data_IF_271588973246
#
_entry.id   IF_271588973246
#
_cell.length_a   1.000
_cell.length_b   1.000
_cell.length_c   1.000
_cell.angle_alpha   90.00
_cell.angle_beta   90.00
_cell.angle_gamma   90.00
#
_symmetry.space_group_name_H-M   'P 1'
#
loop_
_entity.id
_entity.type
_entity.pdbx_description
1 polymer ?
#
# COMPACT_ATOMS: atom_id res chain seq x y z
N UNK A 1 9.51 -68.15 -76.24
CA UNK A 1 8.53 -66.92 -75.17
C UNK A 1 8.60 -67.04 -73.93
N UNK A 2 8.07 -65.89 -73.32
CA UNK A 2 8.25 -65.65 -72.17
C UNK A 2 9.68 -64.96 -71.30
N UNK A 3 9.55 -63.36 -71.65
CA UNK A 3 10.62 -63.07 -70.81
C UNK A 3 10.05 -62.84 -69.17
N UNK A 4 11.37 -62.95 -68.17
CA UNK A 4 10.90 -62.19 -66.75
C UNK A 4 11.18 -61.14 -66.53
N UNK A 5 10.46 -59.98 -65.89
CA UNK A 5 10.99 -58.68 -65.04
C UNK A 5 11.52 -59.38 -63.65
N UNK A 6 12.31 -58.51 -63.44
CA UNK A 6 12.87 -58.07 -61.92
C UNK A 6 11.85 -57.16 -61.51
N UNK A 7 11.41 -56.99 -60.36
CA UNK A 7 10.45 -55.71 -59.64
C UNK A 7 11.79 -54.87 -58.23
N UNK A 8 12.17 -54.00 -58.71
CA UNK A 8 12.83 -53.24 -57.80
C UNK A 8 11.94 -52.01 -56.76
N UNK A 9 12.14 -52.39 -55.49
CA UNK A 9 11.42 -51.29 -54.62
C UNK A 9 11.74 -50.14 -54.03
N UNK A 10 11.44 -49.38 -54.30
CA UNK A 10 11.64 -47.47 -54.02
C UNK A 10 11.44 -47.34 -52.63
N UNK A 11 12.67 -47.04 -52.37
CA UNK A 11 12.25 -47.11 -50.56
C UNK A 11 12.10 -44.84 -50.68
N UNK A 12 11.34 -44.36 -49.79
CA UNK A 12 10.76 -43.02 -49.92
C UNK A 12 10.98 -42.55 -48.89
N UNK A 13 12.24 -41.47 -48.51
CA UNK A 13 12.37 -41.10 -46.91
C UNK A 13 11.47 -40.34 -46.93
N UNK A 14 10.64 -40.14 -45.26
CA UNK A 14 10.15 -38.94 -45.18
C UNK A 14 10.77 -38.45 -44.29
N UNK A 15 10.88 -36.95 -44.59
CA UNK A 15 11.78 -35.91 -43.87
C UNK A 15 10.72 -35.06 -42.93
N UNK A 16 10.67 -35.25 -41.67
CA UNK A 16 9.65 -34.70 -41.08
C UNK A 16 10.89 -33.59 -40.47
N UNK A 17 9.97 -32.30 -40.76
CA UNK A 17 10.68 -30.76 -40.19
C UNK A 17 10.43 -30.81 -38.53
N UNK A 18 11.24 -30.58 -37.97
CA UNK A 18 11.39 -30.18 -36.40
C UNK A 18 11.17 -28.44 -36.37
N UNK A 19 9.42 -28.50 -35.83
CA UNK A 19 9.33 -27.25 -35.76
C UNK A 19 9.45 -26.60 -34.35
N UNK A 20 10.76 -26.29 -33.56
CA UNK A 20 11.51 -25.98 -32.82
C UNK A 20 10.24 -24.83 -31.60
N UNK A 21 9.56 -25.26 -31.17
CA UNK A 21 8.57 -24.57 -30.62
C UNK A 21 9.26 -23.59 -29.26
N UNK A 22 9.32 -21.97 -30.34
CA UNK A 22 10.08 -21.09 -29.13
C UNK A 22 8.82 -20.96 -28.09
N UNK A 23 9.11 -21.12 -27.00
CA UNK A 23 8.39 -20.57 -25.59
C UNK A 23 8.79 -19.49 -25.42
N UNK A 24 8.25 -17.97 -25.84
CA UNK A 24 7.86 -16.90 -25.22
C UNK A 24 8.19 -17.41 -24.27
N UNK A 25 8.85 -16.71 -23.12
CA UNK A 25 8.94 -17.07 -21.93
C UNK A 25 8.05 -15.59 -21.50
N UNK A 26 6.80 -15.59 -20.58
CA UNK A 26 5.44 -14.64 -20.39
C UNK A 26 6.40 -13.30 -20.16
N UNK A 27 5.91 -12.63 -20.66
CA UNK A 27 6.93 -11.11 -20.18
C UNK A 27 6.48 -11.06 -18.66
N UNK A 28 7.24 -10.98 -17.85
CA UNK A 28 6.73 -10.52 -16.21
C UNK A 28 6.18 -9.27 -16.70
N UNK A 29 5.02 -8.68 -16.48
CA UNK A 29 4.20 -7.72 -16.09
C UNK A 29 5.07 -6.82 -15.40
N UNK A 30 5.31 -5.52 -15.90
CA UNK A 30 5.77 -4.36 -14.88
C UNK A 30 5.27 -4.37 -13.87
N UNK A 31 6.10 -4.48 -12.54
CA UNK A 31 5.63 -4.28 -11.29
C UNK A 31 4.75 -2.68 -11.06
N UNK A 32 3.31 -3.37 -10.50
CA UNK A 32 2.82 -1.95 -10.22
C UNK A 32 2.76 -1.30 -9.49
N UNK A 33 2.17 -0.04 -9.82
CA UNK A 33 2.77 1.21 -9.05
C UNK A 33 1.36 1.72 -8.13
N UNK A 34 1.95 1.85 -7.03
CA UNK A 34 1.05 2.36 -5.94
C UNK A 34 1.16 3.85 -5.89
N UNK A 35 -0.25 4.80 -5.65
CA UNK A 35 0.34 6.29 -5.30
C UNK A 35 -0.57 6.26 -4.04
N UNK A 36 0.01 6.15 -2.46
CA UNK A 36 -0.62 6.11 -1.58
C UNK A 36 -1.54 7.84 -1.17
N UNK A 37 -2.54 7.79 -1.06
CA UNK A 37 -3.80 8.87 -0.80
C UNK A 37 -4.57 9.54 -2.14
N UNK A 38 -3.92 8.98 -3.14
CA UNK A 38 -4.92 8.90 -4.65
C UNK A 38 -6.19 8.75 -4.78
N UNK A 39 -7.01 9.02 -5.84
CA UNK A 39 -7.78 8.78 -5.63
C UNK A 39 -8.05 7.33 -6.42
N UNK A 40 -8.60 6.11 -6.43
CA UNK A 40 -8.39 4.97 -6.61
C UNK A 40 -9.69 4.35 -7.50
N UNK A 41 -9.40 4.11 -8.82
CA UNK A 41 -10.65 3.85 -9.47
C UNK A 41 -10.48 1.90 -9.85
N UNK A 42 -11.57 1.42 -10.22
CA UNK A 42 -11.51 -0.03 -10.67
C UNK A 42 -11.70 -0.04 -11.80
N UNK A 43 -11.91 -1.37 -12.61
CA UNK A 43 -11.40 -1.38 -14.16
C UNK A 43 -12.67 -1.31 -14.66
N UNK A 44 -13.86 -1.03 -13.95
CA UNK A 44 -15.12 -0.64 -14.64
C UNK A 44 -15.12 1.16 -14.63
N UNK A 45 -14.25 1.69 -13.83
CA UNK A 45 -13.84 2.75 -13.98
C UNK A 45 -14.87 4.21 -12.65
N UNK A 46 -15.20 2.69 -12.13
CA UNK A 46 -16.30 3.54 -10.59
C UNK A 46 -15.12 4.05 -9.72
N UNK A 47 -15.08 4.46 -8.63
CA UNK A 47 -14.29 5.04 -7.31
C UNK A 47 -14.09 3.35 -6.45
N UNK A 48 -13.19 3.12 -6.36
CA UNK A 48 -12.90 1.62 -5.74
C UNK A 48 -13.52 2.21 -4.07
N UNK A 49 -14.21 1.57 -3.60
CA UNK A 49 -14.92 2.00 -2.08
C UNK A 49 -14.53 0.77 -1.71
N UNK A 50 -13.66 0.97 -0.55
CA UNK A 50 -13.47 -0.43 0.38
C UNK A 50 -12.46 0.00 1.18
N UNK A 51 -13.39 0.61 2.32
CA UNK A 51 -12.33 1.29 3.72
C UNK A 51 -12.49 0.60 5.19
N UNK A 52 -11.91 0.68 6.14
CA UNK A 52 -11.98 0.00 7.28
C UNK A 52 -11.06 -1.34 6.71
N UNK A 53 -10.68 -1.31 5.42
CA UNK A 53 -10.27 -2.65 4.69
C UNK A 53 -9.68 -4.26 5.21
N UNK A 54 -9.99 -5.34 4.64
CA UNK A 54 -9.13 -6.22 4.83
C UNK A 54 -8.31 -6.80 3.52
N UNK A 55 -7.59 -7.60 2.82
CA UNK A 55 -7.16 -8.02 2.36
C UNK A 55 -6.69 -9.65 2.54
N UNK A 56 -7.15 -10.67 1.78
CA UNK A 56 -7.05 -12.45 1.80
C UNK A 56 -6.65 -12.49 0.39
N UNK A 57 -6.13 -14.10 0.03
CA UNK A 57 -5.22 -14.31 -0.93
C UNK A 57 -5.84 -15.80 -1.02
N UNK A 58 -6.27 -16.05 -2.34
CA UNK A 58 -7.13 -17.49 -2.93
C UNK A 58 -6.27 -17.53 -4.12
N UNK A 59 -4.75 -18.56 -3.89
CA UNK A 59 -4.10 -18.52 -5.14
C UNK A 59 -3.41 -17.77 -5.79
N UNK A 60 -3.10 -16.77 -6.44
CA UNK A 60 -2.61 -15.60 -6.92
C UNK A 60 -3.89 -14.32 -7.29
N UNK A 61 -4.47 -14.45 -6.34
CA UNK A 61 -6.09 -13.62 -6.41
C UNK A 61 -5.74 -12.70 -5.06
N UNK A 62 -5.22 -11.77 -4.72
CA UNK A 62 -6.24 -10.97 -3.88
C UNK A 62 -7.28 -10.77 -3.87
N UNK A 63 -8.07 -10.74 -2.69
CA UNK A 63 -9.90 -10.02 -2.81
C UNK A 63 -9.58 -9.05 -1.23
N UNK A 64 -9.89 -7.72 -1.77
CA UNK A 64 -10.44 -6.55 -0.78
C UNK A 64 -11.85 -6.81 -0.78
N UNK A 65 -12.18 -6.56 0.86
CA UNK A 65 -13.09 -6.24 1.10
C UNK A 65 -13.25 -5.05 2.37
N UNK A 66 -14.01 -4.53 2.10
CA UNK A 66 -13.93 -3.32 2.96
C UNK A 66 -15.39 -2.83 3.13
N UNK A 67 -16.01 -1.42 3.80
CA UNK A 67 -17.02 -0.73 3.56
C UNK A 67 -17.08 -0.02 2.16
N UNK A 68 -18.63 -0.10 2.04
CA UNK A 68 -19.10 0.76 0.62
C UNK A 68 -19.13 2.08 1.53
N UNK A 69 -18.73 2.93 1.02
CA UNK A 69 -19.21 4.82 1.36
C UNK A 69 -19.90 5.51 0.53
N UNK A 70 -20.11 4.75 -0.72
CA UNK A 70 -20.60 5.60 -1.90
C UNK A 70 -21.86 6.54 -1.46
N UNK A 71 -23.10 5.93 -0.24
CA UNK A 71 -23.99 6.41 0.66
C UNK A 71 -24.02 7.27 1.69
N UNK A 72 -22.94 7.38 2.23
CA UNK A 72 -22.37 8.08 3.20
C UNK A 72 -22.03 7.42 4.12
N UNK A 73 -22.56 7.38 5.80
CA UNK A 73 -21.63 6.88 7.00
C UNK A 73 -22.64 5.65 6.98
N UNK A 74 -23.36 5.53 6.55
CA UNK A 74 -24.28 4.43 7.24
C UNK A 74 -24.37 2.67 6.43
N UNK A 75 -24.54 2.15 6.98
CA UNK A 75 -24.19 1.02 6.27
C UNK A 75 -24.88 0.51 4.72
N UNK A 76 -24.65 0.67 3.79
CA UNK A 76 -25.36 -0.52 2.83
C UNK A 76 -24.06 -1.40 2.00
N UNK A 77 -23.12 -1.90 2.36
CA UNK A 77 -22.62 -2.65 1.88
C UNK A 77 -21.35 -3.47 2.56
N UNK A 78 -20.93 -4.37 2.52
CA UNK A 78 -19.58 -4.96 2.32
C UNK A 78 -18.90 -4.75 0.53
N UNK A 79 -18.35 -4.41 0.37
CA UNK A 79 -17.90 -4.42 -0.91
C UNK A 79 -16.23 -5.37 -1.13
N UNK A 80 -16.55 -5.95 -2.59
CA UNK A 80 -15.59 -7.11 -2.75
C UNK A 80 -14.78 -7.00 -4.35
N UNK A 81 -13.60 -6.91 -4.04
CA UNK A 81 -12.91 -6.40 -5.16
C UNK A 81 -11.48 -7.76 -5.62
N UNK A 82 -11.17 -7.99 -6.60
CA UNK A 82 -10.05 -8.82 -6.69
C UNK A 82 -9.10 -8.37 -7.81
N UNK A 83 -7.54 -8.73 -7.10
CA UNK A 83 -6.94 -7.96 -8.39
C UNK A 83 -5.56 -9.16 -8.07
N UNK A 84 -4.96 -9.42 -9.54
CA UNK A 84 -3.49 -9.75 -9.04
C UNK A 84 -2.19 -9.20 -9.22
N UNK A 85 -2.31 -7.70 -9.06
CA UNK A 85 -1.14 -7.06 -8.87
C UNK A 85 -1.10 -6.07 -7.83
N UNK A 86 -2.19 -6.14 -7.02
CA UNK A 86 -2.70 -5.28 -5.94
C UNK A 86 -2.80 -3.79 -6.42
N UNK A 87 -3.16 -3.41 -7.97
CA UNK A 87 -3.19 -2.50 -8.42
C UNK A 87 -4.69 -1.62 -9.12
N UNK A 88 -4.42 -3.08 -9.95
CA UNK A 88 -5.73 -3.10 -10.98
C UNK A 88 -6.91 -3.91 -9.83
N UNK A 89 -7.92 -3.09 -9.64
CA UNK A 89 -8.86 -3.76 -8.92
C UNK A 89 -10.21 -3.80 -9.62
N UNK A 90 -10.84 -5.16 -9.64
CA UNK A 90 -12.44 -5.18 -10.33
C UNK A 90 -12.97 -5.96 -9.16
N UNK A 91 -13.99 -4.48 -9.34
CA UNK A 91 -15.11 -5.14 -8.41
C UNK A 91 -15.88 -6.01 -8.93
N UNK A 92 -16.41 -7.13 -7.45
CA UNK A 92 -17.03 -8.41 -7.99
C UNK A 92 -18.35 -8.30 -7.79
N UNK A 93 -18.84 -7.96 -6.09
CA UNK A 93 -20.03 -8.07 -5.61
C UNK A 93 -19.90 -7.28 -4.73
N UNK A 94 -21.12 -6.99 -4.04
CA UNK A 94 -21.54 -6.64 -2.34
C UNK A 94 -21.24 -7.90 -1.83
N UNK A 95 -20.58 -8.42 -1.01
CA UNK A 95 -19.93 -9.36 -0.01
C UNK A 95 -21.50 -9.65 0.74
N UNK A 96 -21.91 -8.34 1.42
CA UNK A 96 -22.92 -8.16 2.36
C UNK A 96 -23.47 -6.93 2.47
N UNK A 97 -25.11 -6.75 2.26
CA UNK A 97 -25.38 -5.88 2.01
C UNK A 97 -26.45 -5.77 3.02
N UNK A 98 -27.03 -4.12 3.06
CA UNK A 98 -28.17 -3.24 4.63
C UNK A 98 -29.43 -4.49 3.52
N UNK A 99 -30.08 -5.04 5.21
CA UNK A 99 -31.31 -5.50 5.00
C UNK A 99 -31.79 -7.28 4.61
N UNK A 100 -30.07 -8.05 4.19
CA UNK A 100 -29.58 -9.15 4.10
C UNK A 100 -30.14 -10.03 5.86
N UNK A 101 -30.66 -10.81 5.61
CA UNK A 101 -30.58 -11.75 6.81
C UNK A 101 -31.72 -11.57 7.81
N UNK A 102 -31.97 -10.05 7.57
CA UNK A 102 -33.12 -9.87 9.42
C UNK A 102 -34.20 -8.86 8.28
N UNK A 103 -34.72 -9.55 7.68
CA UNK A 103 -36.05 -8.83 6.50
C UNK A 103 -35.98 -6.87 6.79
N UNK A 104 -35.16 -6.54 7.15
CA UNK A 104 -34.39 -5.13 7.05
C UNK A 104 -35.14 -4.39 8.69
N UNK A 105 -34.72 -5.34 9.43
CA UNK A 105 -35.35 -5.43 11.24
C UNK A 105 -34.16 -6.18 11.86
N UNK A 106 -33.31 -5.15 12.08
CA UNK A 106 -31.99 -5.75 13.00
C UNK A 106 -30.28 -5.34 12.78
N UNK A 107 -29.25 -5.83 13.12
CA UNK A 107 -28.00 -5.49 12.83
C UNK A 107 -27.94 -5.07 11.67
N UNK A 108 -28.14 -5.29 10.03
CA UNK A 108 -28.25 -4.98 8.89
C UNK A 108 -28.83 -3.98 8.18
N UNK A 109 -29.93 -3.18 9.68
CA UNK A 109 -31.34 -2.70 8.69
C UNK A 109 -30.81 -1.26 8.70
N UNK A 110 -31.47 -0.59 7.72
CA UNK A 110 -31.36 0.81 7.33
C UNK A 110 -31.16 1.44 8.86
N UNK A 111 -30.08 2.47 8.50
CA UNK A 111 -29.55 3.52 9.45
C UNK A 111 -28.18 2.65 10.68
N UNK A 112 -27.91 1.32 10.49
CA UNK A 112 -27.13 0.99 10.88
C UNK A 112 -25.50 1.00 10.33
N UNK A 113 -24.54 0.82 11.59
CA UNK A 113 -23.10 1.06 11.03
C UNK A 113 -22.32 -0.44 11.18
N UNK A 114 -21.49 -0.59 10.02
CA UNK A 114 -21.14 -1.95 9.59
C UNK A 114 -19.93 -1.81 9.36
N UNK A 115 -18.36 -2.03 10.12
CA UNK A 115 -17.41 -1.50 10.22
C UNK A 115 -16.11 -2.80 10.21
N UNK A 116 -15.02 -2.01 9.47
CA UNK A 116 -14.04 -2.79 9.36
C UNK A 116 -14.03 -4.25 8.91
N UNK A 117 -14.70 -4.32 8.22
CA UNK A 117 -15.20 -6.03 7.77
C UNK A 117 -13.86 -7.12 7.50
N UNK A 118 -13.37 -8.03 8.11
CA UNK A 118 -12.55 -8.64 7.57
C UNK A 118 -12.46 -10.24 7.12
N UNK A 119 -12.05 -11.13 6.11
CA UNK A 119 -12.07 -12.51 6.16
C UNK A 119 -11.06 -13.30 6.05
N UNK A 120 -11.26 -14.38 6.72
CA UNK A 120 -10.26 -15.31 6.95
C UNK A 120 -11.29 -16.77 6.04
N UNK A 121 -9.76 -17.57 5.13
CA UNK A 121 -10.73 -18.94 4.89
C UNK A 121 -10.58 -19.77 5.90
N UNK A 122 -11.58 -20.70 5.99
CA UNK A 122 -11.50 -22.43 6.60
C UNK A 122 -11.63 -23.23 5.90
N UNK A 123 -10.58 -23.44 5.86
CA UNK A 123 -10.18 -25.14 4.91
C UNK A 123 -10.86 -26.80 5.17
N UNK A 124 -11.33 -26.73 6.26
CA UNK A 124 -12.02 -28.08 7.27
C UNK A 124 -13.65 -27.99 6.64
N UNK A 125 -14.18 -26.46 6.47
CA UNK A 125 -15.02 -26.59 5.80
C UNK A 125 -15.54 -25.75 4.50
N UNK A 126 -14.51 -25.32 3.93
CA UNK A 126 -14.41 -24.58 2.87
C UNK A 126 -15.22 -23.37 3.00
N UNK A 127 -14.98 -22.57 4.13
CA UNK A 127 -16.47 -21.44 4.00
C UNK A 127 -15.13 -20.62 3.99
N UNK A 128 -15.74 -19.31 3.45
CA UNK A 128 -15.05 -18.40 3.78
C UNK A 128 -15.66 -17.66 5.03
N UNK A 129 -14.77 -16.76 6.11
CA UNK A 129 -16.20 -16.01 7.14
C UNK A 129 -15.52 -15.10 7.44
N UNK A 130 -16.41 -13.71 7.57
CA UNK A 130 -16.59 -12.44 7.61
C UNK A 130 -16.39 -12.33 8.76
N UNK A 131 -15.76 -11.64 10.02
CA UNK A 131 -15.92 -10.47 10.93
C UNK A 131 -15.92 -9.27 10.69
N UNK A 132 -17.05 -8.64 11.46
CA UNK A 132 -17.43 -7.36 10.73
C UNK A 132 -17.79 -6.41 12.46
N UNK A 133 -17.42 -5.03 12.86
CA UNK A 133 -17.76 -4.28 13.75
C UNK A 133 -19.73 -3.89 13.47
N UNK A 134 -20.57 -4.07 14.24
CA UNK A 134 -21.81 -3.95 14.40
C UNK A 134 -22.19 -2.91 15.59
N UNK A 135 -23.12 -1.93 14.99
CA UNK A 135 -23.49 -0.76 15.94
C UNK A 135 -24.51 0.10 15.08
N UNK A 136 -25.21 0.70 16.20
CA UNK A 136 -25.97 2.07 16.16
C UNK A 136 -25.61 3.22 16.19
N UNK A 137 -26.16 4.14 15.61
CA UNK A 137 -25.39 5.54 15.29
C UNK A 137 -24.82 6.30 16.28
N UNK A 138 -25.48 5.76 18.00
CA UNK A 138 -24.88 6.08 19.16
C UNK A 138 -23.47 5.35 19.93
N UNK A 139 -23.09 3.93 18.90
CA UNK A 139 -22.13 3.10 19.23
C UNK A 139 -22.53 2.34 21.15
N UNK A 140 -23.72 2.22 20.97
CA UNK A 140 -24.11 1.81 22.07
C UNK A 140 -23.69 0.15 21.98
N UNK A 141 -24.40 -0.41 21.12
CA UNK A 141 -24.69 -2.02 20.48
C UNK A 141 -22.51 -2.50 20.85
N UNK A 142 -22.23 -2.08 20.03
CA UNK A 142 -20.31 -2.58 20.58
C UNK A 142 -20.26 -4.22 20.40
N UNK A 143 -20.83 -4.42 19.28
CA UNK A 143 -21.22 -6.02 18.65
C UNK A 143 -20.27 -6.31 17.88
N UNK A 144 -19.76 -7.81 17.96
CA UNK A 144 -19.06 -8.56 16.36
C UNK A 144 -20.40 -9.09 15.65
N UNK A 145 -20.26 -9.07 14.31
CA UNK A 145 -20.93 -9.84 13.54
C UNK A 145 -20.22 -10.63 12.59
N UNK A 146 -20.86 -11.74 12.45
CA UNK A 146 -20.18 -13.25 11.63
C UNK A 146 -20.97 -13.03 10.32
N UNK A 147 -20.58 -14.08 9.46
CA UNK A 147 -21.45 -13.99 8.41
C UNK A 147 -20.14 -14.85 7.26
N UNK A 148 -20.69 -15.78 6.35
CA UNK A 148 -20.50 -17.00 5.89
C UNK A 148 -20.47 -17.18 4.51
N UNK A 149 -19.52 -17.50 3.46
CA UNK A 149 -19.85 -17.51 1.91
C UNK A 149 -18.67 -19.27 1.55
N UNK A 150 -19.40 -19.51 0.67
CA UNK A 150 -18.78 -20.46 0.01
C UNK A 150 -18.04 -19.84 -1.29
N UNK A 151 -17.78 -18.85 -1.30
CA UNK A 151 -16.97 -18.11 -2.14
C UNK A 151 -16.37 -16.66 -1.70
N UNK A 152 -15.00 -16.17 -2.58
CA UNK A 152 -14.17 -15.16 -1.57
C UNK A 152 -15.13 -13.61 -1.11
N UNK A 153 -16.02 -13.43 -2.60
CA UNK A 153 -16.67 -12.23 -2.50
C UNK A 153 -18.37 -12.19 -2.16
N UNK A 154 -18.58 -13.82 -1.88
CA UNK A 154 -19.66 -13.81 -1.45
C UNK A 154 -21.19 -14.37 -2.69
N UNK A 155 -22.15 -14.43 -2.41
CA UNK A 155 -22.68 -13.32 -1.54
C UNK A 155 -23.06 -14.29 0.19
N UNK A 156 -22.38 -13.22 1.29
CA UNK A 156 -22.07 -14.14 2.60
C UNK A 156 -23.56 -14.03 3.46
N UNK A 157 -23.81 -15.21 4.03
CA UNK A 157 -24.88 -15.23 5.07
C UNK A 157 -24.40 -15.17 6.24
N UNK A 158 -25.27 -13.68 6.81
CA UNK A 158 -25.33 -12.97 8.12
C UNK A 158 -25.73 -14.67 8.88
N UNK A 159 -24.87 -14.36 9.73
CA UNK A 159 -25.09 -15.22 10.62
C UNK A 159 -25.45 -14.58 12.64
N UNK A 160 -25.36 -13.36 12.50
CA UNK A 160 -25.77 -12.10 13.82
C UNK A 160 -24.71 -11.73 14.16
N UNK A 161 -25.07 -10.94 15.54
CA UNK A 161 -23.66 -10.19 15.99
C UNK A 161 -23.81 -11.14 17.67
N UNK A 162 -22.73 -10.57 18.30
CA UNK A 162 -22.92 -11.12 20.06
C UNK A 162 -22.00 -9.84 20.61
N UNK A 163 -21.84 -9.90 21.65
CA UNK A 163 -20.59 -9.18 22.23
C UNK A 163 -19.66 -10.22 22.58
N UNK A 164 -18.46 -10.55 22.31
CA UNK A 164 -17.39 -11.61 22.42
C UNK A 164 -16.85 -11.59 23.97
N UNK A 165 -17.27 -12.86 24.12
CA UNK A 165 -17.37 -13.61 25.08
C UNK A 165 -17.66 -12.79 26.33
N UNK A 166 -18.80 -11.74 26.23
CA UNK A 166 -19.59 -10.57 27.01
C UNK A 166 -19.06 -9.50 27.24
N UNK A 167 -18.35 -9.18 26.73
CA UNK A 167 -17.06 -8.21 26.36
C UNK A 167 -17.60 -6.81 25.17
N UNK A 168 -17.50 -6.01 25.30
CA UNK A 168 -17.46 -5.37 24.18
C UNK A 168 -16.90 -5.03 23.18
N UNK A 169 -16.82 -4.67 22.03
CA UNK A 169 -16.45 -5.15 20.55
C UNK A 169 -16.77 -3.93 19.67
N UNK A 170 -15.92 -3.42 19.19
CA UNK A 170 -15.82 -2.06 18.48
C UNK A 170 -15.21 -2.33 17.57
N UNK A 171 -13.73 -1.36 17.15
CA UNK A 171 -13.03 -1.71 15.88
C UNK A 171 -12.26 -3.12 15.69
N UNK A 172 -12.29 -3.86 15.09
CA UNK A 172 -11.76 -5.48 14.93
C UNK A 172 -10.79 -5.35 13.87
N UNK A 173 -10.06 -6.00 14.11
CA UNK A 173 -9.33 -7.62 12.91
C UNK A 173 -9.64 -8.48 13.15
N UNK A 174 -8.83 -9.74 12.08
CA UNK A 174 -8.88 -11.03 12.20
C UNK A 174 -7.11 -11.79 12.02
N UNK A 175 -7.05 -12.09 12.85
CA UNK A 175 -5.34 -12.39 12.12
C UNK A 175 -5.91 -14.78 12.54
N UNK A 176 -4.86 -15.07 11.29
CA UNK A 176 -5.42 -16.58 11.08
C UNK A 176 -3.76 -16.91 11.26
N UNK A 177 -3.20 -17.55 12.52
CA UNK A 177 -2.23 -18.30 12.33
C UNK A 177 -1.49 -19.50 11.39
N UNK A 178 -0.13 -19.79 11.32
CA UNK A 178 0.13 -20.92 10.54
C UNK A 178 -0.38 -22.07 10.79
N UNK A 179 -0.88 -22.14 12.15
CA UNK A 179 -1.38 -23.65 12.62
C UNK A 179 -2.49 -23.66 12.43
N UNK A 180 -3.24 -22.67 11.60
CA UNK A 180 -4.96 -22.57 11.49
C UNK A 180 -5.86 -22.20 12.83
N UNK A 181 -5.06 -21.66 13.27
CA UNK A 181 -5.82 -20.90 15.18
C UNK A 181 -5.90 -19.54 14.66
N UNK A 182 -7.17 -19.53 14.84
CA UNK A 182 -7.64 -18.05 14.22
C UNK A 182 -8.52 -17.23 15.59
N UNK A 183 -7.55 -15.90 15.49
CA UNK A 183 -8.00 -15.28 16.71
C UNK A 183 -9.19 -13.40 16.16
N UNK A 184 -10.04 -13.00 16.57
CA UNK A 184 -10.80 -11.97 16.85
C UNK A 184 -9.73 -10.72 17.36
N UNK A 185 -9.33 -9.88 17.03
CA UNK A 185 -8.65 -8.55 17.61
C UNK A 185 -9.72 -7.72 17.85
N UNK A 186 -10.06 -7.21 18.94
CA UNK A 186 -10.96 -6.29 19.27
C UNK A 186 -11.13 -4.91 20.44
N UNK A 187 -11.51 -3.88 20.27
CA UNK A 187 -11.43 -3.38 21.10
C UNK A 187 -12.56 -3.07 21.96
N UNK A 188 -11.85 -3.14 23.20
CA UNK A 188 -13.02 -3.34 24.43
C UNK A 188 -12.62 -1.82 25.02
N UNK A 189 -13.34 -0.54 25.10
CA UNK A 189 -13.28 0.75 25.62
C UNK A 189 -12.99 0.68 27.12
N UNK A 190 -13.43 0.12 27.92
CA UNK A 190 -13.27 -0.74 29.09
C UNK A 190 -12.29 -1.60 29.85
N UNK A 191 -12.03 -1.97 28.64
CA UNK A 191 -10.72 -3.29 29.36
C UNK A 191 -9.53 -3.70 28.26
N UNK A 192 -9.68 -2.61 27.21
CA UNK A 192 -8.79 -2.49 26.05
C UNK A 192 -8.62 -2.94 25.29
N UNK A 193 -7.52 -3.39 24.38
CA UNK A 193 -7.57 -4.38 23.27
C UNK A 193 -7.21 -5.66 23.46
N UNK A 194 -8.19 -6.78 23.06
CA UNK A 194 -8.38 -8.14 23.37
C UNK A 194 -8.05 -9.26 22.15
N UNK A 195 -7.39 -10.25 22.45
CA UNK A 195 -6.87 -10.86 21.23
C UNK A 195 -7.92 -12.25 21.65
N UNK A 196 -8.61 -12.53 21.31
CA UNK A 196 -9.99 -13.68 21.35
C UNK A 196 -9.74 -14.87 20.69
N UNK A 197 -9.26 -15.94 20.97
CA UNK A 197 -9.12 -17.09 19.83
C UNK A 197 -10.63 -17.51 19.62
N UNK A 198 -10.55 -18.21 17.99
CA UNK A 198 -11.93 -18.28 17.35
C UNK A 198 -12.01 -19.86 17.87
N UNK A 199 -13.19 -20.56 17.41
CA UNK A 199 -14.03 -21.77 17.55
C UNK A 199 -13.31 -21.98 16.48
N UNK A 200 -13.10 -23.95 16.07
CA UNK A 200 -12.46 -24.69 15.14
C UNK A 200 -13.30 -24.30 13.91
N UNK A 201 -14.65 -23.33 13.50
CA UNK A 201 -14.75 -23.30 12.66
C UNK A 201 -14.75 -21.93 11.92
N UNK A 202 -14.34 -21.06 13.12
CA UNK A 202 -13.95 -19.78 13.42
C UNK A 202 -15.06 -18.68 13.50
N UNK A 203 -16.85 -19.28 13.76
CA UNK A 203 -17.93 -18.75 13.91
C UNK A 203 -18.13 -17.75 14.99
N UNK A 204 -17.55 -18.53 16.08
CA UNK A 204 -17.48 -17.57 17.84
C UNK A 204 -16.33 -17.45 18.22
N UNK A 205 -16.17 -16.16 19.09
CA UNK A 205 -15.01 -16.05 20.16
C UNK A 205 -15.36 -17.39 21.22
N UNK A 206 -14.17 -18.01 21.74
CA UNK A 206 -14.43 -19.19 22.26
C UNK A 206 -13.61 -19.13 24.18
N UNK A 207 -12.55 -18.02 23.90
CA UNK A 207 -11.45 -18.07 24.75
C UNK A 207 -10.44 -16.42 24.54
N UNK A 208 -10.78 -15.80 25.31
CA UNK A 208 -9.36 -14.84 25.79
C UNK A 208 -8.14 -15.34 25.79
N UNK A 209 -7.23 -14.52 24.56
CA UNK A 209 -5.67 -15.25 24.56
C UNK A 209 -4.91 -14.14 25.31
N UNK A 210 -5.08 -12.79 25.00
CA UNK A 210 -4.27 -12.01 25.89
C UNK A 210 -5.12 -10.74 25.95
N UNK A 211 -4.83 -9.46 26.66
CA UNK A 211 -5.45 -8.47 26.86
C UNK A 211 -4.16 -7.50 26.97
N UNK A 212 -4.28 -6.32 25.94
CA UNK A 212 -3.21 -5.25 26.06
C UNK A 212 -3.74 -3.85 26.37
N UNK A 213 -3.28 -2.86 26.89
CA UNK A 213 -3.23 -1.82 26.60
C UNK A 213 -4.31 -0.79 25.59
N UNK A 214 -5.30 -0.22 25.78
CA UNK A 214 -6.08 0.17 24.75
C UNK A 214 -5.36 0.75 23.85
N UNK A 215 -5.78 0.19 22.29
CA UNK A 215 -5.63 0.60 21.13
C UNK A 215 -7.02 0.38 20.23
N UNK A 216 -7.33 0.87 19.23
CA UNK A 216 -7.92 0.58 18.42
C UNK A 216 -7.64 0.77 16.89
N UNK A 217 -8.59 0.30 15.96
CA UNK A 217 -7.85 -0.15 14.61
C UNK A 217 -7.31 -1.22 14.72
N UNK A 218 -6.91 -2.90 15.57
CA UNK A 218 -6.32 -3.27 15.19
C UNK A 218 -6.17 -4.32 13.91
N UNK A 219 -4.76 -4.50 14.31
CA UNK A 219 -4.48 -5.94 12.73
C UNK A 219 -2.69 -6.01 13.59
N UNK A 220 -2.85 -7.56 13.09
CA UNK A 220 -1.72 -8.22 13.16
C UNK A 220 -1.54 -9.35 12.49
N UNK A 221 -0.11 -9.26 12.24
CA UNK A 221 0.70 -10.12 11.34
C UNK A 221 2.11 -10.90 11.94
N UNK A 222 1.98 -11.82 11.35
CA UNK A 222 2.97 -12.56 11.86
C UNK A 222 4.32 -12.60 10.78
N UNK A 223 5.57 -11.72 11.03
CA UNK A 223 6.67 -11.94 10.36
C UNK A 223 7.98 -12.70 11.50
N UNK A 224 8.90 -13.23 10.25
CA UNK A 224 10.06 -13.81 11.28
C UNK A 224 10.09 -14.65 12.23
N UNK A 225 8.22 -15.43 11.98
CA UNK A 225 8.55 -16.46 13.29
C UNK A 225 8.20 -15.46 14.72
N UNK A 226 7.79 -14.23 14.50
CA UNK A 226 7.25 -13.06 15.39
C UNK A 226 6.23 -12.66 14.88
N UNK A 227 5.12 -11.80 16.05
CA UNK A 227 3.84 -11.56 15.73
C UNK A 227 3.74 -10.36 16.10
N UNK A 228 3.02 -9.23 15.54
CA UNK A 228 3.17 -8.06 15.82
C UNK A 228 1.36 -7.43 15.75
N UNK A 229 1.26 -7.05 16.73
CA UNK A 229 0.00 -6.17 16.65
C UNK A 229 -0.10 -4.55 16.69
N UNK A 230 -0.42 -3.96 15.54
CA UNK A 230 -0.70 -2.81 15.64
C UNK A 230 -1.94 -2.38 16.27
N UNK A 231 -2.16 -0.83 16.08
CA UNK A 231 -3.05 -0.12 16.34
C UNK A 231 -3.10 0.88 16.65
N UNK A 232 -3.99 2.03 16.64
CA UNK A 232 -4.08 3.66 16.81
C UNK A 232 -4.58 3.91 18.20
N UNK A 233 -4.52 5.46 18.81
CA UNK A 233 -4.71 5.93 20.25
C UNK A 233 -6.32 6.34 19.61
N UNK A 234 -7.03 6.53 20.93
CA UNK A 234 -8.78 6.56 20.88
C UNK A 234 -8.98 8.03 20.52
N UNK A 235 -8.90 9.00 19.39
CA UNK A 235 -8.65 10.23 19.21
C UNK A 235 -10.02 10.53 18.20
N UNK A 236 -11.14 9.74 17.98
CA UNK A 236 -11.83 9.37 16.84
C UNK A 236 -11.59 10.01 15.72
N UNK A 237 -11.98 10.82 14.92
CA UNK A 237 -11.53 11.15 13.76
C UNK A 237 -10.28 11.70 13.31
N UNK A 238 -9.79 12.17 14.94
CA UNK A 238 -7.77 12.88 13.98
C UNK A 238 -6.97 11.75 14.52
N UNK A 239 -6.19 11.83 13.66
CA UNK A 239 -4.95 11.58 12.93
C UNK A 239 -3.79 11.21 14.51
N UNK A 240 -3.64 10.19 14.18
CA UNK A 240 -2.58 10.12 15.62
C UNK A 240 -1.22 9.12 15.22
N UNK A 241 -0.34 9.00 16.00
CA UNK A 241 0.71 8.08 15.42
C UNK A 241 0.82 7.11 16.35
N UNK A 242 0.28 5.87 15.22
CA UNK A 242 -0.16 4.58 15.61
C UNK A 242 0.87 3.67 16.09
N UNK A 243 0.81 2.96 17.22
CA UNK A 243 1.69 2.03 17.78
C UNK A 243 1.33 0.36 17.14
N UNK A 244 2.59 -0.56 17.54
CA UNK A 244 2.57 -1.94 17.85
C UNK A 244 3.26 -2.50 19.00
N UNK A 245 3.09 -3.46 19.53
CA UNK A 245 3.56 -4.33 20.14
C UNK A 245 4.24 -5.50 19.70
N UNK A 246 4.69 -6.65 19.78
CA UNK A 246 5.43 -7.68 19.80
C UNK A 246 5.50 -8.57 20.63
N UNK A 247 5.24 -10.09 19.75
CA UNK A 247 5.43 -11.28 21.01
C UNK A 247 5.91 -12.56 20.20
N UNK A 248 6.49 -13.42 21.15
CA UNK A 248 6.88 -14.59 20.25
C UNK A 248 5.80 -15.71 20.26
N UNK A 249 4.50 -15.49 20.80
CA UNK A 249 3.30 -16.12 20.94
C UNK A 249 1.91 -14.93 20.89
N UNK A 250 0.64 -15.38 20.09
CA UNK A 250 -0.30 -14.98 20.50
C UNK A 250 -0.42 -14.28 21.76
N UNK A 251 -0.54 -15.60 23.00
CA UNK A 251 -0.56 -15.33 23.91
C UNK A 251 0.09 -14.18 24.69
N UNK A 252 1.26 -13.87 24.16
CA UNK A 252 2.61 -13.45 24.96
C UNK A 252 3.40 -13.69 25.38
N UNK A 253 4.18 -13.16 26.43
CA UNK A 253 4.37 -11.56 26.65
C UNK A 253 4.27 -10.90 25.55
N UNK A 254 3.92 -9.30 25.34
CA UNK A 254 4.12 -8.45 24.66
C UNK A 254 4.61 -7.31 25.12
N UNK A 255 5.40 -7.27 24.09
CA UNK A 255 6.58 -5.99 24.40
C UNK A 255 5.54 -4.72 24.59
N UNK A 256 6.13 -3.54 24.83
CA UNK A 256 5.33 -2.24 25.44
C UNK A 256 5.17 -1.63 23.76
N UNK A 257 4.67 -0.64 23.91
CA UNK A 257 4.27 0.05 22.34
C UNK A 257 5.41 0.64 21.81
N UNK A 258 5.18 0.83 20.43
CA UNK A 258 6.57 1.26 19.97
C UNK A 258 5.90 2.11 18.90
N UNK A 259 6.28 3.25 18.12
CA UNK A 259 5.66 3.75 16.92
C UNK A 259 6.30 3.17 15.70
N UNK A 260 5.75 2.83 14.95
CA UNK A 260 6.47 2.16 13.46
C UNK A 260 6.40 3.27 12.20
N UNK A 261 6.14 4.33 12.34
CA UNK A 261 6.46 5.60 11.40
C UNK A 261 6.89 6.60 12.21
N UNK A 262 7.39 7.65 11.37
CA UNK A 262 8.08 8.74 12.16
C UNK A 262 7.31 9.63 13.25
N UNK A 263 7.72 9.50 14.76
CA UNK A 263 6.81 10.64 15.51
C UNK A 263 6.20 11.76 15.38
N UNK A 264 5.45 12.34 15.51
CA UNK A 264 4.17 13.38 15.04
C UNK A 264 4.11 13.39 12.99
N UNK A 265 4.29 12.55 12.52
CA UNK A 265 3.96 12.06 11.41
C UNK A 265 2.67 11.91 11.18
N UNK A 266 1.79 11.19 12.13
CA UNK A 266 0.20 10.51 12.64
C UNK A 266 -0.14 9.40 11.66
N UNK A 267 0.98 8.65 11.41
CA UNK A 267 1.09 7.42 10.79
C UNK A 267 0.87 8.27 9.12
N UNK A 268 1.40 9.01 8.84
CA UNK A 268 1.33 9.95 7.66
C UNK A 268 0.10 10.18 7.31
N UNK A 269 -0.44 10.99 8.59
CA UNK A 269 -2.47 11.16 8.45
C UNK A 269 -2.96 10.09 7.90
N UNK A 270 -2.92 8.77 8.81
CA UNK A 270 -3.81 7.76 8.45
C UNK A 270 -4.22 7.17 9.67
N UNK A 271 -4.91 6.45 9.49
CA UNK A 271 -5.05 5.23 10.84
C UNK A 271 -5.28 3.52 10.00
N UNK A 272 -4.46 2.75 11.08
CA UNK A 272 -4.09 1.06 10.67
C UNK A 272 -5.58 0.46 10.23
N UNK A 273 -5.31 -0.21 9.21
CA UNK A 273 -6.60 -1.39 8.84
C UNK A 273 -5.86 -2.43 8.73
N UNK A 274 -5.11 -2.63 8.21
CA UNK A 274 -4.58 -4.18 8.18
C UNK A 274 -3.13 -4.21 7.87
N UNK A 275 -2.59 -5.11 7.64
CA UNK A 275 -0.78 -5.49 7.15
C UNK A 275 -0.83 -6.49 6.69
N UNK A 276 -0.97 -6.93 4.56
CA UNK A 276 -0.98 -7.58 4.17
C UNK A 276 0.59 -8.50 3.83
N UNK A 277 0.72 -9.42 3.66
CA UNK A 277 1.77 -10.34 3.46
C UNK A 277 2.11 -10.74 2.10
N UNK A 278 3.00 -10.25 0.89
CA UNK A 278 2.75 -10.21 -0.26
C UNK A 278 3.73 -11.26 -0.30
N UNK A 279 3.48 -12.95 -0.66
CA UNK A 279 4.10 -13.53 -0.50
C UNK A 279 4.62 -13.87 -2.10
N UNK A 280 5.63 -13.90 -2.72
CA UNK A 280 6.20 -13.83 -4.00
C UNK A 280 7.52 -14.81 -4.04
N UNK A 281 7.83 -15.38 -4.83
CA UNK A 281 8.82 -15.78 -5.67
C UNK A 281 10.31 -15.50 -5.42
N UNK A 282 10.71 -14.78 -4.23
CA UNK A 282 12.11 -14.27 -4.25
C UNK A 282 12.03 -13.46 -2.91
N UNK A 283 10.58 -13.36 -2.03
CA UNK A 283 10.84 -12.96 -0.83
C UNK A 283 9.42 -12.87 -0.36
N UNK A 284 9.27 -12.52 0.96
CA UNK A 284 7.73 -12.14 1.43
C UNK A 284 7.76 -10.53 1.36
N UNK A 285 7.46 -9.70 1.20
CA UNK A 285 6.96 -8.17 1.45
C UNK A 285 5.99 -7.71 2.36
N UNK A 286 5.73 -7.04 2.79
CA UNK A 286 4.83 -6.12 3.71
C UNK A 286 4.10 -5.51 3.16
N UNK A 287 2.99 -4.93 3.01
CA UNK A 287 1.72 -3.88 3.03
C UNK A 287 1.27 -3.47 3.88
N UNK A 288 1.59 -1.95 4.76
CA UNK A 288 0.54 -1.68 5.47
C UNK A 288 -0.73 -0.79 4.93
N UNK A 289 -1.21 -1.16 5.53
CA UNK A 289 -3.07 -0.45 5.11
C UNK A 289 -3.47 0.40 6.06
N UNK A 290 -3.87 1.77 5.36
CA UNK A 290 -4.63 2.45 6.31
C UNK A 290 -5.16 3.43 5.71
N UNK A 291 -5.98 3.98 6.49
CA UNK A 291 -7.24 4.88 5.87
C UNK A 291 -7.31 6.18 6.39
N UNK A 292 -7.34 7.52 5.75
CA UNK A 292 -7.07 8.78 5.52
C UNK A 292 -8.24 9.20 5.41
N UNK A 293 -9.13 8.90 6.71
CA UNK A 293 -10.25 9.18 7.70
C UNK A 293 -10.53 10.91 6.77
N UNK A 294 -11.71 10.99 6.08
CA UNK A 294 -12.69 12.28 5.62
C UNK A 294 -14.20 12.20 6.76
N UNK A 295 -14.03 12.40 7.69
CA UNK A 295 -15.39 12.67 8.56
C UNK A 295 -16.56 13.16 8.20
N UNK A 296 -16.03 14.04 7.33
CA UNK A 296 -16.98 15.17 7.10
C UNK A 296 -17.92 14.30 5.10
N UNK A 297 -17.12 13.93 4.67
CA UNK A 297 -17.29 13.11 3.55
C UNK A 297 -17.13 11.37 3.59
N UNK A 298 -17.44 10.77 4.48
CA UNK A 298 -16.71 9.46 4.29
C UNK A 298 -16.86 8.62 2.80
N UNK A 299 -17.20 8.84 2.02
CA UNK A 299 -16.69 8.58 0.48
C UNK A 299 -15.76 8.95 0.07
N UNK A 300 -15.11 10.37 0.24
CA UNK A 300 -13.96 10.89 0.14
C UNK A 300 -12.41 10.18 0.64
N UNK A 301 -12.74 9.67 1.49
CA UNK A 301 -11.82 8.70 2.37
C UNK A 301 -10.79 8.09 1.35
N UNK A 302 -9.23 8.25 2.43
CA UNK A 302 -8.41 7.99 0.69
C UNK A 302 -7.56 6.58 1.54
N UNK A 303 -6.99 5.56 1.05
CA UNK A 303 -6.36 4.67 0.95
C UNK A 303 -4.69 5.24 1.21
N UNK A 304 -3.86 5.05 2.67
CA UNK A 304 -2.23 4.60 2.51
C UNK A 304 -2.10 3.66 2.49
N UNK A 305 -1.51 3.32 1.73
CA UNK A 305 -0.77 1.88 1.40
C UNK A 305 0.47 2.09 1.36
N UNK A 306 1.24 1.86 1.91
CA UNK A 306 3.12 1.91 2.09
C UNK A 306 3.49 0.48 2.49
N UNK A 307 4.90 0.65 2.06
CA UNK A 307 5.74 -0.59 2.28
C UNK A 307 6.20 -0.98 3.92
N UNK A 308 5.73 -1.63 4.66
CA UNK A 308 6.44 -1.57 6.33
C UNK A 308 7.68 -2.92 6.13
N UNK A 309 8.66 -3.02 7.07
CA UNK A 309 9.45 -3.66 6.81
C UNK A 309 9.68 -3.95 8.66
N UNK A 310 9.78 -5.41 8.44
CA UNK A 310 10.02 -6.51 9.90
C UNK A 310 11.39 -6.84 10.22
N UNK A 311 12.13 -6.57 10.86
CA UNK A 311 13.46 -6.89 11.77
C UNK A 311 13.37 -7.97 12.70
N UNK A 312 14.24 -8.17 13.95
CA UNK A 312 14.01 -8.93 14.78
C UNK A 312 13.75 -7.93 15.88
N UNK A 313 11.98 -8.33 15.91
CA UNK A 313 11.50 -7.66 17.26
C UNK A 313 10.48 -6.42 16.95
N UNK A 314 11.72 -5.99 15.60
CA UNK A 314 10.92 -4.01 15.45
C UNK A 314 10.00 -4.63 14.10
N UNK A 315 9.02 -2.90 14.02
CA UNK A 315 8.21 -2.67 12.53
C UNK A 315 8.51 -1.37 12.36
N UNK A 316 9.04 -1.14 10.53
CA UNK A 316 9.24 -0.12 10.46
C UNK A 316 9.04 0.64 9.17
N UNK A 317 8.33 1.71 9.01
CA UNK A 317 7.68 2.45 7.75
C UNK A 317 8.55 3.32 7.63
N UNK A 318 9.35 4.16 7.44
CA UNK A 318 10.04 4.99 7.99
C UNK A 318 10.05 6.16 7.21
N UNK A 319 9.62 6.50 5.83
CA UNK A 319 9.16 6.95 5.04
C UNK A 319 7.58 7.06 4.32
N UNK A 320 7.29 8.02 3.96
CA UNK A 320 6.47 8.36 3.02
C UNK A 320 6.88 8.14 1.47
N UNK A 321 6.41 7.40 0.89
CA UNK A 321 6.60 7.02 -0.62
C UNK A 321 5.14 8.14 -1.40
N UNK A 322 5.66 8.78 -2.17
CA UNK A 322 4.45 9.67 -3.02
C UNK A 322 4.22 8.53 -4.30
N UNK A 323 5.50 7.54 -4.49
CA UNK A 323 4.99 6.36 -5.39
C UNK A 323 5.77 5.68 -5.12
N UNK A 324 5.41 4.43 -5.20
CA UNK A 324 6.41 2.84 -5.22
C UNK A 324 5.60 1.81 -5.88
N UNK A 325 5.95 0.59 -5.96
CA UNK A 325 5.97 -0.68 -6.88
C UNK A 325 6.07 -1.30 -6.45
N UNK A 326 5.26 -2.60 -6.64
CA UNK A 326 5.29 -4.01 -6.04
C UNK A 326 5.44 -4.87 -7.10
N UNK A 327 6.00 -5.99 -7.19
CA UNK A 327 5.65 -7.27 -7.93
C UNK A 327 5.00 -8.21 -7.21
N UNK A 328 4.08 -8.72 -7.14
CA UNK A 328 3.33 -9.37 -6.36
C UNK A 328 3.34 -10.89 -6.71
N UNK A 329 4.71 -11.41 -8.11
CA UNK A 329 4.37 -12.30 -8.32
C UNK A 329 6.23 -13.19 -7.64
N UNK A 330 7.24 -11.97 -7.78
CA UNK A 330 8.36 -12.16 -6.65
C UNK A 330 8.76 -11.39 -5.44
N UNK A 331 7.98 -10.44 -5.22
CA UNK A 331 7.35 -9.94 -3.53
C UNK A 331 8.46 -8.90 -3.63
N UNK A 332 8.91 -8.39 -4.67
CA UNK A 332 9.87 -7.04 -4.85
C UNK A 332 9.00 -6.20 -4.63
N UNK A 333 9.77 -4.72 -4.50
CA UNK A 333 9.15 -3.63 -3.90
C UNK A 333 10.34 -2.53 -4.26
N UNK A 334 9.85 -1.39 -4.89
CA UNK A 334 10.97 -0.17 -4.96
C UNK A 334 10.38 1.08 -4.94
N UNK A 335 10.71 2.29 -4.23
CA UNK A 335 10.41 3.61 -4.37
C UNK A 335 10.23 3.95 -6.51
N UNK A 336 9.30 4.54 -6.87
CA UNK A 336 9.20 4.86 -8.06
C UNK A 336 10.03 6.27 -7.94
N UNK A 337 11.29 6.15 -9.00
CA UNK A 337 12.05 7.47 -8.95
C UNK A 337 11.64 8.13 -10.29
N UNK A 338 11.61 9.55 -10.41
CA UNK A 338 11.53 10.02 -12.35
C UNK A 338 12.77 10.80 -12.40
N UNK A 339 12.95 11.30 -13.52
CA UNK A 339 13.86 12.08 -14.37
C UNK A 339 13.39 13.35 -14.30
N UNK A 340 13.87 14.44 -13.96
CA UNK A 340 13.55 15.78 -14.28
C UNK A 340 14.05 16.52 -15.76
N UNK A 341 13.11 16.45 -16.45
CA UNK A 341 13.49 16.97 -17.93
C UNK A 341 13.04 18.31 -18.15
N UNK A 342 14.46 18.81 -18.03
CA UNK A 342 14.33 20.82 -18.63
C UNK A 342 13.54 20.66 -20.38
N UNK A 343 12.15 21.73 -19.90
CA UNK A 343 11.28 21.57 -20.78
C UNK A 343 11.86 22.21 -22.21
N UNK A 344 13.06 23.41 -21.89
CA UNK A 344 13.69 23.61 -23.02
C UNK A 344 14.80 22.69 -23.86
N UNK A 345 15.69 21.85 -23.41
CA UNK A 345 16.86 21.06 -23.64
C UNK A 345 16.29 20.04 -24.23
N UNK A 346 15.60 19.33 -23.15
CA UNK A 346 15.26 17.60 -23.57
C UNK A 346 15.81 17.15 -22.90
N UNK A 347 16.99 17.76 -21.90
CA UNK A 347 17.77 17.13 -21.28
C UNK A 347 17.72 16.61 -19.84
N UNK A 348 18.32 15.73 -18.57
CA UNK A 348 17.65 15.37 -17.68
C UNK A 348 18.74 16.28 -16.80
N UNK A 349 18.33 16.68 -15.70
CA UNK A 349 18.41 16.84 -14.42
C UNK A 349 19.70 16.03 -13.95
N UNK A 350 20.96 16.14 -13.83
CA UNK A 350 21.85 15.42 -13.82
C UNK A 350 22.94 15.90 -12.72
N UNK A 351 23.32 14.45 -11.99
CA UNK A 351 24.84 14.94 -10.78
C UNK A 351 25.95 14.26 -12.08
N UNK A 352 26.89 15.54 -11.74
CA UNK A 352 27.80 15.50 -12.69
C UNK A 352 28.59 14.50 -12.37
N UNK A 353 28.97 13.34 -13.39
CA UNK A 353 30.54 12.22 -13.43
C UNK A 353 29.53 11.04 -12.44
N UNK A 354 28.29 10.92 -12.72
CA UNK A 354 27.67 10.20 -11.74
C UNK A 354 28.24 9.55 -10.34
N UNK A 355 28.59 10.53 -9.35
CA UNK A 355 28.95 9.69 -8.13
C UNK A 355 28.29 10.91 -6.98
N UNK A 356 28.12 10.28 -5.83
CA UNK A 356 26.96 10.60 -4.77
C UNK A 356 28.41 11.32 -3.80
N UNK A 357 29.09 11.96 -4.25
CA UNK A 357 29.94 12.52 -3.13
C UNK A 357 29.33 14.40 -3.19
N UNK A 358 29.05 14.46 -1.87
CA UNK A 358 28.97 15.55 -1.54
C UNK A 358 29.70 16.77 -2.24
N UNK A 359 28.58 17.78 -2.74
CA UNK A 359 29.06 19.07 -3.56
C UNK A 359 29.62 18.71 -4.87
N UNK A 360 29.21 17.28 -5.34
CA UNK A 360 29.22 18.12 -6.43
C UNK A 360 27.86 18.11 -7.39
N UNK A 361 28.34 18.77 -8.46
CA UNK A 361 27.33 19.88 -9.21
C UNK A 361 26.36 19.26 -9.66
N UNK A 362 25.22 19.93 -10.39
CA UNK A 362 23.84 19.29 -10.96
C UNK A 362 23.86 20.08 -12.15
N UNK A 363 23.76 19.37 -13.16
CA UNK A 363 24.30 20.07 -14.45
C UNK A 363 22.70 19.15 -15.49
N UNK A 364 22.49 19.39 -16.76
CA UNK A 364 21.72 18.91 -17.65
C UNK A 364 22.91 17.88 -18.33
N UNK A 365 22.42 17.04 -18.96
CA UNK A 365 22.58 15.83 -18.82
C UNK A 365 21.97 15.02 -20.55
N UNK A 366 22.23 14.40 -21.45
CA UNK A 366 21.72 13.47 -22.04
C UNK A 366 21.12 12.60 -21.05
N UNK A 367 19.23 12.14 -21.05
CA UNK A 367 18.62 11.44 -20.33
C UNK A 367 19.46 10.07 -20.29
N UNK A 368 19.96 9.00 -19.87
CA UNK A 368 20.93 8.03 -19.78
C UNK A 368 19.84 6.63 -18.83
N UNK A 369 19.34 7.36 -17.81
CA UNK A 369 18.66 6.20 -17.19
C UNK A 369 19.51 5.90 -16.23
N UNK A 370 21.23 6.55 -15.79
CA UNK A 370 21.72 6.52 -14.58
C UNK A 370 21.30 6.73 -13.38
N UNK A 371 21.12 6.38 -12.04
CA UNK A 371 20.76 6.75 -10.90
C UNK A 371 21.30 8.16 -10.69
N UNK A 372 22.65 8.82 -10.99
CA UNK A 372 22.22 10.41 -11.11
C UNK A 372 21.20 11.20 -12.00
N UNK A 373 20.58 10.55 -12.33
CA UNK A 373 19.15 11.28 -13.07
C UNK A 373 18.07 10.77 -12.69
N UNK A 374 18.14 9.83 -11.45
CA UNK A 374 16.85 9.46 -10.62
C UNK A 374 16.62 10.10 -9.85
N UNK A 375 15.68 10.92 -9.42
CA UNK A 375 14.92 11.67 -8.37
C UNK A 375 13.92 11.07 -7.36
N UNK A 376 14.00 11.00 -6.23
CA UNK A 376 12.74 10.22 -5.42
C UNK A 376 12.43 11.41 -4.37
N UNK A 377 10.83 11.85 -4.90
CA UNK A 377 10.69 13.05 -3.86
C UNK A 377 10.28 12.35 -2.36
N UNK A 378 10.52 13.04 -1.16
CA UNK A 378 9.75 13.22 -0.53
C UNK A 378 8.44 13.95 0.22
N UNK A 379 8.09 13.51 1.06
CA UNK A 379 7.10 14.25 1.67
C UNK A 379 7.14 15.77 2.33
N UNK A 380 8.38 15.78 2.35
CA UNK A 380 9.09 16.98 2.75
C UNK A 380 9.36 18.14 2.09
N UNK A 381 9.30 17.41 0.74
CA UNK A 381 10.17 18.62 -0.63
C UNK A 381 11.24 18.55 -1.12
N UNK A 382 11.91 17.45 -0.24
CA UNK A 382 13.37 16.39 -0.77
C UNK A 382 13.47 15.80 -2.06
N UNK A 383 14.37 16.33 -3.08
CA UNK A 383 14.50 15.52 -3.89
C UNK A 383 15.82 14.50 -3.96
N UNK A 384 15.41 12.89 -3.80
CA UNK A 384 16.82 12.83 -3.19
C UNK A 384 17.21 11.60 -4.49
N UNK A 385 18.50 11.40 -4.40
CA UNK A 385 18.74 10.78 -5.71
C UNK A 385 20.18 9.35 -4.80
N UNK A 386 21.00 8.34 -5.93
CA UNK A 386 21.29 7.09 -5.69
C UNK A 386 21.01 6.41 -3.85
N UNK A 387 19.33 6.18 -4.64
CA UNK A 387 18.46 5.03 -3.39
C UNK A 387 18.71 5.98 -1.71
N UNK A 388 18.31 7.23 -2.48
CA UNK A 388 18.43 8.11 -1.23
C UNK A 388 19.24 9.02 -0.35
N UNK A 389 20.52 8.43 -0.84
CA UNK A 389 21.42 8.63 -0.04
C UNK A 389 21.98 10.46 0.31
N UNK A 390 21.66 10.99 -1.07
CA UNK A 390 22.10 12.44 -1.40
C UNK A 390 20.72 13.20 -1.50
N UNK A 391 20.63 14.64 -1.28
CA UNK A 391 19.39 15.59 -1.47
C UNK A 391 20.08 16.76 -2.48
N UNK A 392 19.20 16.76 -3.37
CA UNK A 392 19.07 18.18 -4.42
C UNK A 392 19.57 19.43 -3.78
N UNK A 393 20.37 19.79 -3.79
CA UNK A 393 21.06 21.19 -2.37
C UNK A 393 21.79 22.46 -3.13
N UNK A 394 20.69 23.57 -2.78
CA UNK A 394 20.95 25.01 -2.88
C UNK A 394 22.25 25.02 -2.27
N UNK A 395 23.79 25.24 -2.84
CA UNK A 395 25.02 24.63 -1.79
C UNK A 395 25.19 26.20 -1.30
N UNK A 396 25.93 25.75 -0.16
CA UNK A 396 25.97 26.83 0.98
C UNK A 396 24.77 27.57 1.14
N UNK A 397 23.62 27.13 1.45
CA UNK A 397 22.20 27.37 1.96
C UNK A 397 22.46 28.83 0.76
N UNK A 398 22.98 29.32 0.18
CA UNK A 398 22.75 30.95 -0.82
C UNK A 398 21.47 30.97 -0.94
N UNK A 399 21.00 32.42 -1.36
CA UNK A 399 20.02 32.71 -1.18
C UNK A 399 20.07 33.71 -2.61
N UNK A 400 21.04 34.17 -3.13
CA UNK A 400 20.99 34.48 -4.13
C UNK A 400 20.88 34.52 -5.53
N UNK A 401 20.47 35.01 -6.74
CA UNK A 401 19.89 34.38 -7.97
C UNK A 401 22.01 33.96 -8.27
N UNK A 402 21.96 33.01 -9.29
CA UNK A 402 23.38 32.27 -9.37
C UNK A 402 24.02 31.56 -8.76
N UNK A 403 23.36 31.38 -7.39
CA UNK A 403 23.91 30.44 -6.71
C UNK A 403 23.54 28.69 -7.46
N UNK A 404 25.11 27.64 -7.01
CA UNK A 404 25.02 26.80 -7.31
C UNK A 404 24.20 25.98 -6.94
N UNK A 405 23.28 24.70 -7.85
CA UNK A 405 23.18 23.47 -7.28
C UNK A 405 23.77 22.22 -7.57
N UNK A 406 23.69 21.40 -6.47
CA UNK A 406 24.19 19.93 -6.49
C UNK A 406 23.37 19.39 -5.43
N UNK A 407 24.52 18.29 -4.97
CA UNK A 407 23.78 17.37 -4.31
C UNK A 407 25.18 17.36 -2.83
N UNK A 408 24.09 17.16 -1.45
CA UNK A 408 25.04 17.10 -0.15
C UNK A 408 24.23 16.21 0.55
N UNK A 409 24.71 15.53 1.89
CA UNK A 409 23.98 14.94 2.74
C UNK A 409 22.26 15.21 3.26
N UNK A 410 21.83 14.60 3.24
CA UNK A 410 20.53 15.13 3.43
C UNK A 410 20.22 15.27 5.49
N UNK A 411 20.01 16.74 5.80
CA UNK A 411 19.85 16.94 7.00
C UNK A 411 18.57 17.70 7.19
N UNK A 412 17.92 17.84 5.99
CA UNK A 412 16.24 18.28 6.25
C UNK A 412 16.29 20.06 6.33
N UNK A 413 17.55 20.86 5.67
CA UNK A 413 17.24 22.16 6.06
C UNK A 413 16.36 22.54 4.48
N UNK A 414 16.21 23.76 4.61
CA UNK A 414 15.19 23.97 3.87
C UNK A 414 15.61 24.76 2.22
N UNK A 415 17.22 24.89 2.45
CA UNK A 415 17.45 25.21 1.07
C UNK A 415 18.05 22.93 0.35
N UNK A 416 17.46 22.21 0.80
CA UNK A 416 17.16 20.95 -0.18
C UNK A 416 15.39 20.36 0.05
N UNK A 417 14.83 21.65 0.14
CA UNK A 417 13.10 21.51 0.23
C UNK A 417 13.01 22.55 -1.06
N UNK A 418 12.37 21.46 -2.31
CA UNK A 418 11.61 21.50 -3.26
C UNK A 418 10.07 21.70 -3.84
N UNK A 419 9.79 22.57 -3.98
CA UNK A 419 8.28 22.57 -4.63
C UNK A 419 8.21 22.51 -5.92
N UNK A 420 7.58 21.13 -6.34
CA UNK A 420 7.23 20.81 -7.97
C UNK A 420 6.18 21.48 -8.22
N UNK A 421 6.31 22.72 -9.26
CA UNK A 421 4.60 23.29 -9.67
C UNK A 421 4.35 22.95 -11.12
N UNK A 422 2.72 23.08 -10.92
CA UNK A 422 2.62 22.70 -12.15
C UNK A 422 2.70 22.99 -13.73
N UNK A 423 3.28 24.23 -13.26
CA UNK A 423 3.48 24.68 -14.41
C UNK A 423 4.65 24.50 -15.02
N UNK A 424 5.65 23.68 -14.32
CA UNK A 424 7.07 22.89 -14.24
C UNK A 424 8.05 23.99 -13.64
N UNK A 425 7.88 24.88 -12.86
CA UNK A 425 9.15 25.22 -12.38
C UNK A 425 8.97 24.79 -10.97
N UNK A 426 10.56 24.23 -10.45
CA UNK A 426 10.95 23.90 -9.37
C UNK A 426 11.19 25.12 -8.58
N UNK A 427 10.77 25.25 -6.84
CA UNK A 427 11.02 26.16 -6.75
C UNK A 427 11.59 25.99 -5.24
N UNK A 428 12.89 26.46 -4.80
CA UNK A 428 13.83 26.24 -3.42
C UNK A 428 12.84 27.25 -2.57
N UNK A 429 12.67 25.87 -1.38
CA UNK A 429 12.00 26.30 0.00
C UNK A 429 12.57 27.29 0.68
N UNK A 430 14.50 27.11 0.24
CA UNK A 430 15.27 27.96 1.14
C UNK A 430 15.14 29.50 0.87
N UNK A 431 14.82 29.87 -0.64
CA UNK A 431 15.44 31.28 -1.20
C UNK A 431 13.96 31.54 -1.84
N UNK A 432 12.98 30.56 -2.22
CA UNK A 432 12.02 31.50 -3.41
C UNK A 432 12.30 31.18 -4.66
N UNK A 433 13.57 30.84 -5.10
CA UNK A 433 14.26 30.84 -6.47
C UNK A 433 13.86 29.62 -7.23
N UNK A 434 14.09 29.59 -8.41
CA UNK A 434 13.56 28.78 -9.27
C UNK A 434 15.00 27.86 -10.10
N UNK A 435 14.98 26.57 -9.75
CA UNK A 435 15.96 25.88 -10.87
C UNK A 435 16.03 26.00 -11.84
N UNK A 436 16.88 26.29 -12.55
CA UNK A 436 17.58 27.34 -14.33
C UNK A 436 18.75 26.45 -14.40
N UNK A 437 18.70 26.27 -15.45
CA UNK A 437 19.75 25.60 -16.46
C UNK A 437 20.63 27.13 -16.93
N UNK A 438 21.55 27.47 -16.38
CA UNK A 438 22.14 28.61 -16.13
C UNK A 438 22.27 29.34 -17.56
N UNK A 439 22.31 29.87 -17.91
CA UNK A 439 21.96 31.49 -19.08
C UNK A 439 21.70 31.00 -20.09
N UNK A 440 20.44 30.01 -19.64
CA UNK A 440 19.78 29.26 -20.73
C UNK A 440 19.94 28.46 -21.50
N UNK A 441 21.49 27.98 -21.31
CA UNK A 441 22.16 26.45 -21.85
C UNK A 441 21.41 25.44 -22.13
N UNK A 442 21.54 24.88 -22.86
CA UNK A 442 21.08 23.59 -23.62
C UNK A 442 21.54 22.05 -23.91
N UNK A 443 22.85 22.16 -23.87
CA UNK A 443 23.94 21.47 -23.97
C UNK A 443 24.42 20.79 -22.94
N UNK A 444 24.83 19.66 -22.57
CA UNK A 444 25.25 18.27 -21.99
C UNK A 444 26.66 19.51 -21.23
N UNK A 445 26.74 19.67 -19.83
CA UNK A 445 27.65 20.12 -19.22
C UNK A 445 27.27 21.52 -18.48
N UNK A 446 25.77 21.86 -19.31
CA UNK A 446 25.14 22.92 -18.69
C UNK A 446 24.73 23.24 -17.00
N UNK A 447 25.89 23.54 -16.47
CA UNK A 447 25.32 23.17 -15.05
C UNK A 447 24.18 24.16 -14.42
N UNK A 448 23.18 23.76 -13.28
CA UNK A 448 22.49 24.26 -12.51
C UNK A 448 22.40 24.91 -11.27
N UNK A 449 21.23 26.22 -11.25
CA UNK A 449 21.72 27.39 -10.29
C UNK A 449 20.18 26.93 -10.26
N UNK A 450 20.16 28.66 -8.92
CA UNK A 450 18.98 29.40 -8.33
C UNK A 450 18.57 30.34 -9.63
N UNK A 451 17.73 30.81 -9.48
CA UNK A 451 17.59 32.23 -10.48
C UNK A 451 16.17 32.76 -10.53
N UNK A 452 15.96 33.92 -10.25
CA UNK A 452 14.57 34.76 -10.22
C UNK A 452 13.76 34.08 -10.91
N UNK A 453 12.69 33.53 -10.39
CA UNK A 453 11.53 32.70 -11.27
C UNK A 453 10.80 33.74 -12.13
N UNK A 454 11.38 33.61 -13.54
CA UNK A 454 11.02 34.35 -14.52
C UNK A 454 9.76 33.65 -15.74
N UNK A 455 9.59 32.17 -15.75
CA UNK A 455 8.77 32.10 -16.67
C UNK A 455 9.09 30.87 -17.89
N UNK A 456 10.52 32.01 -17.62
CA UNK A 456 11.05 31.03 -19.11
C UNK A 456 11.44 29.80 -19.26
N UNK A 457 11.29 29.28 -20.05
CA UNK A 457 11.54 27.89 -20.79
C UNK A 457 12.70 26.89 -20.07
N UNK A 458 13.91 27.58 -19.60
CA UNK A 458 15.30 27.34 -18.79
C UNK A 458 14.89 26.59 -17.06
N UNK A 459 13.60 27.38 -16.90
CA UNK A 459 13.16 27.24 -15.40
C UNK A 459 11.83 26.24 -15.50
N UNK A 460 11.73 25.29 -16.57
CA UNK A 460 10.72 24.58 -16.90
C UNK A 460 11.38 22.81 -17.29
N UNK A 461 10.39 22.17 -16.01
CA UNK A 461 10.91 20.72 -15.98
C UNK A 461 9.69 19.85 -16.11
N UNK A 462 9.97 18.31 -16.40
CA UNK A 462 8.93 17.32 -16.97
C UNK A 462 9.53 16.19 -16.65
N UNK A 463 8.16 15.71 -14.91
CA UNK A 463 8.61 14.45 -14.64
C UNK A 463 8.80 13.51 -16.05
N UNK A 464 9.76 12.76 -15.75
CA UNK A 464 9.54 11.29 -16.82
C UNK A 464 9.76 10.56 -16.35
#
# INVERSE_FOLDING_TARGET
MAGTRRWAAAVTAVLVPLVTALTASPALAAPATLTPGALWYDTGGARLQAHGAGIFTVGSTYYLVGEDKTAGSTFTAVACYSSTDLVTWTRRSNALVKGQADNGTGDLAAGRIVERPKVIYHSGTGKYVMWMHIDNSSYADARAGVAVSDTPCGPYTYLGSSRPLGYQSRDLGLFKDDDGTAYLLTEDRSNGLRIDRLSTDYTRAVAATALLPTLESPAMVKAGGRYFIFGSHLTGWSSNDNNYASATSPSGPWSGYATFAPAGSKTFNSQTSFILPVVGSTRTSYVYLGDRWNSGDLNSSLPIWLPITFTAGSAGMPSFYESWSIDTATGDWAPVSFSLVGSQSGRCLDVTDNTSTWGALAELWDCNGGENQQWLPTSAGELRAFGRSVCLDVLNQASTPGAAVGIWGCNGQTNQRWTLRSDGSIVSAGSGLCLDASGGGTGNGTGLIVWTCNGQPNQKWTRR
#
